data_IF_586098198500
#
_entry.id   IF_586098198500
#
_cell.length_a   1.000
_cell.length_b   1.000
_cell.length_c   1.000
_cell.angle_alpha   90.00
_cell.angle_beta   90.00
_cell.angle_gamma   90.00
#
_symmetry.space_group_name_H-M   'P 1'
#
loop_
_entity.id
_entity.type
_entity.pdbx_description
1 polymer ?
#
# COMPACT_ATOMS: atom_id res chain seq x y z
N UNK A 1 5.86 16.09 -10.75
CA UNK A 1 5.02 15.31 -9.94
C UNK A 1 4.31 15.47 -8.92
N UNK A 2 4.91 16.29 -7.90
CA UNK A 2 4.35 16.69 -6.63
C UNK A 2 2.85 17.19 -6.25
N UNK A 3 2.89 18.06 -7.65
CA UNK A 3 1.26 18.55 -7.67
C UNK A 3 0.29 17.64 -7.77
N UNK A 4 0.38 16.78 -8.83
CA UNK A 4 -0.71 16.06 -8.99
C UNK A 4 -0.50 14.29 -8.10
N UNK A 5 0.61 14.19 -7.67
CA UNK A 5 0.68 13.03 -6.50
C UNK A 5 -0.22 13.71 -5.27
N UNK A 6 -0.14 15.28 -5.08
CA UNK A 6 -1.12 16.10 -4.07
C UNK A 6 -2.64 15.98 -4.29
N UNK A 7 -2.89 15.97 -5.85
CA UNK A 7 -4.49 15.46 -5.88
C UNK A 7 -4.65 14.23 -5.58
N UNK A 8 -4.07 13.45 -5.90
CA UNK A 8 -4.08 11.96 -6.02
C UNK A 8 -4.41 11.35 -4.60
N UNK A 9 -3.39 11.91 -3.89
CA UNK A 9 -3.40 11.07 -2.20
C UNK A 9 -4.45 11.58 -1.70
N UNK A 10 -5.28 13.18 -2.37
CA UNK A 10 -6.43 13.99 -1.34
C UNK A 10 -7.46 13.08 -1.58
N UNK A 11 -7.45 12.52 -3.26
CA UNK A 11 -8.69 11.90 -3.68
C UNK A 11 -8.55 10.93 -2.80
N UNK A 12 -7.27 9.82 -2.76
CA UNK A 12 -7.38 8.02 -2.40
C UNK A 12 -7.67 8.72 -0.44
N UNK A 13 -7.58 9.51 0.20
CA UNK A 13 -7.14 9.79 1.63
C UNK A 13 -9.17 10.09 1.85
N UNK A 14 -9.92 10.73 0.73
CA UNK A 14 -11.32 10.98 0.69
C UNK A 14 -11.58 9.40 0.81
N UNK A 15 -11.69 8.92 -0.49
CA UNK A 15 -12.16 7.36 -0.31
C UNK A 15 -11.47 6.19 0.55
N UNK A 16 -10.75 5.94 1.08
CA UNK A 16 -10.24 5.29 2.64
C UNK A 16 -10.67 6.23 3.93
N UNK A 17 -11.47 7.38 3.87
CA UNK A 17 -11.91 7.65 4.96
C UNK A 17 -13.69 7.37 4.02
N UNK A 18 -14.48 7.33 3.40
CA UNK A 18 -15.63 6.66 2.85
C UNK A 18 -15.40 5.55 3.78
N UNK A 19 -14.15 4.95 3.22
CA UNK A 19 -14.52 3.26 3.13
C UNK A 19 -14.87 2.83 4.70
N UNK A 20 -13.69 3.38 5.42
CA UNK A 20 -13.73 3.31 7.02
C UNK A 20 -14.88 3.85 8.01
N UNK A 21 -15.98 5.09 7.57
CA UNK A 21 -17.13 5.43 7.92
C UNK A 21 -18.26 4.83 7.37
N UNK A 22 -17.93 4.14 5.92
CA UNK A 22 -19.62 3.84 5.53
C UNK A 22 -19.41 2.78 4.66
N UNK A 23 -18.15 2.55 4.13
CA UNK A 23 -17.34 1.32 3.23
C UNK A 23 -17.50 0.10 4.27
N UNK A 24 -16.97 -1.38 3.56
CA UNK A 24 -16.85 -2.77 4.07
C UNK A 24 -15.60 -2.32 5.19
N UNK A 25 -14.62 -1.15 5.43
CA UNK A 25 -13.77 -1.31 6.47
C UNK A 25 -14.05 -0.56 7.47
N UNK A 26 -15.49 -0.02 7.41
CA UNK A 26 -16.18 -0.23 8.88
C UNK A 26 -16.59 -0.81 9.81
N UNK A 27 -16.39 -2.31 9.32
CA UNK A 27 -16.52 -3.54 10.12
C UNK A 27 -15.55 -4.13 10.49
N UNK A 28 -15.21 -4.42 11.53
CA UNK A 28 -13.72 -4.77 12.21
C UNK A 28 -13.76 -6.33 11.70
N UNK A 29 -14.64 -6.77 11.60
CA UNK A 29 -14.53 -8.32 11.12
C UNK A 29 -13.88 -8.16 9.77
N UNK A 30 -14.26 -7.53 8.62
CA UNK A 30 -14.13 -7.20 7.64
C UNK A 30 -12.82 -6.79 7.75
N UNK A 31 -12.69 -5.63 8.31
CA UNK A 31 -10.65 -5.35 8.38
C UNK A 31 -9.71 -5.77 8.85
N UNK A 32 -10.05 -6.52 10.04
CA UNK A 32 -8.61 -7.43 9.98
C UNK A 32 -8.07 -8.42 9.03
N UNK A 33 -9.14 -9.66 8.67
CA UNK A 33 -8.32 -10.12 7.47
C UNK A 33 -7.56 -9.12 6.42
N UNK A 34 -8.60 -8.24 6.03
CA UNK A 34 -7.96 -7.34 4.64
C UNK A 34 -6.60 -6.29 5.37
N UNK A 35 -6.73 -6.17 5.67
CA UNK A 35 -5.47 -5.67 7.03
C UNK A 35 -4.43 -6.71 7.41
N UNK A 36 -4.48 -8.05 7.37
CA UNK A 36 -3.56 -8.50 7.32
C UNK A 36 -2.71 -9.00 6.15
N UNK A 37 -3.60 -9.26 4.89
CA UNK A 37 -3.33 -9.35 3.88
C UNK A 37 -2.67 -8.17 2.90
N UNK A 38 -2.96 -7.08 3.25
CA UNK A 38 -2.03 -6.13 2.70
C UNK A 38 -0.53 -6.19 3.48
N UNK A 39 -0.70 -6.35 4.55
CA UNK A 39 0.32 -6.22 5.61
C UNK A 39 1.51 -7.67 5.10
N UNK A 40 0.67 -8.53 4.95
CA UNK A 40 1.44 -9.76 4.41
C UNK A 40 1.57 -9.26 2.77
N UNK A 41 0.68 -8.66 1.64
CA UNK A 41 1.38 -8.99 0.50
C UNK A 41 2.53 -7.71 0.20
N UNK A 42 2.76 -6.74 1.32
CA UNK A 42 3.60 -5.84 1.39
C UNK A 42 5.01 -5.80 1.88
N UNK A 43 5.02 -6.82 3.02
CA UNK A 43 6.04 -7.35 3.92
C UNK A 43 7.09 -8.24 3.00
N UNK A 44 6.43 -9.25 2.40
CA UNK A 44 6.90 -10.31 1.76
C UNK A 44 7.84 -9.80 0.55
N UNK A 45 7.37 -9.20 -0.89
CA UNK A 45 8.10 -8.43 -1.51
C UNK A 45 9.46 -7.10 -1.20
N UNK A 46 8.98 -6.78 -0.18
CA UNK A 46 9.73 -5.75 0.60
C UNK A 46 11.31 -6.15 1.52
N UNK A 47 10.92 -7.62 1.94
CA UNK A 47 11.58 -8.73 2.54
C UNK A 47 12.68 -9.04 1.74
N UNK A 48 11.82 -10.14 0.49
CA UNK A 48 12.61 -10.45 -0.50
C UNK A 48 12.84 -9.68 -1.59
N UNK A 49 13.19 -8.06 -1.52
CA UNK A 49 13.78 -7.23 -2.18
C UNK A 49 15.45 -6.63 -1.19
N UNK A 50 14.56 -6.63 -0.28
CA UNK A 50 16.18 -6.55 0.65
C UNK A 50 16.84 -7.79 0.56
N UNK A 51 16.91 -8.41 0.73
CA UNK A 51 17.59 -9.89 0.69
C UNK A 51 18.27 -10.31 -0.22
N UNK A 52 17.91 -9.63 -1.66
CA UNK A 52 18.43 -9.58 -2.74
C UNK A 52 19.51 -8.65 -3.30
N UNK A 53 19.17 -7.80 -2.46
CA UNK A 53 20.10 -6.19 -2.50
C UNK A 53 20.47 -5.53 -1.48
N UNK A 54 20.65 -6.92 -0.47
CA UNK A 54 21.97 -6.34 0.64
C UNK A 54 23.09 -5.97 0.07
N UNK A 55 23.86 -4.74 1.07
CA UNK A 55 24.97 -3.98 0.70
C UNK A 55 25.57 -3.88 -1.05
N UNK A 56 24.38 -3.61 -1.69
CA UNK A 56 24.24 -3.19 -3.07
C UNK A 56 23.96 -1.43 -3.14
N UNK A 57 24.19 -0.17 -3.52
CA UNK A 57 23.79 0.91 -3.56
C UNK A 57 22.25 0.89 -3.46
N UNK A 58 21.65 -0.21 -4.42
CA UNK A 58 20.43 -0.17 -4.50
C UNK A 58 19.00 -0.67 -3.22
N UNK A 59 19.95 -0.84 -2.24
CA UNK A 59 18.83 -1.43 -0.81
C UNK A 59 17.93 -0.15 -0.78
N UNK A 60 18.16 1.14 -0.38
CA UNK A 60 17.06 1.94 -0.46
C UNK A 60 16.02 1.51 -1.16
N UNK A 61 15.66 1.06 -2.11
CA UNK A 61 14.54 1.10 -3.00
C UNK A 61 13.82 -0.55 -2.65
N UNK A 62 13.55 -0.49 -1.35
CA UNK A 62 12.94 -1.75 -0.69
C UNK A 62 11.24 -1.14 -0.94
N UNK A 63 11.12 -0.31 -0.68
CA UNK A 63 9.48 0.06 -1.21
C UNK A 63 8.75 0.28 -2.38
N UNK A 64 9.69 0.18 -3.62
CA UNK A 64 9.57 0.19 -4.95
C UNK A 64 8.43 -1.23 -4.92
N UNK A 65 9.12 -2.32 -4.56
CA UNK A 65 8.09 -3.71 -4.95
C UNK A 65 6.93 -3.92 -4.04
N UNK A 66 6.61 -2.64 -3.20
CA UNK A 66 5.39 -2.63 -2.45
C UNK A 66 4.30 -2.30 -3.04
N UNK A 67 4.41 -1.38 -3.47
CA UNK A 67 3.68 0.06 -4.35
C UNK A 67 3.17 -1.03 -5.70
N UNK A 68 1.20 -1.28 -4.98
CA UNK A 68 0.64 -1.85 -6.15
C UNK A 68 0.10 -0.52 -6.60
N UNK A 69 -0.31 -0.88 -8.05
CA UNK A 69 -0.93 0.67 -8.77
C UNK A 69 -2.71 0.50 -8.24
N UNK A 70 -3.27 1.03 -7.76
CA UNK A 70 -4.77 0.79 -7.19
C UNK A 70 -5.73 1.10 -8.32
N UNK A 71 -4.98 1.87 -9.83
CA UNK A 71 -5.47 2.02 -11.18
C UNK A 71 -5.75 1.23 -11.78
N UNK A 72 -4.78 0.03 -11.89
CA UNK A 72 -4.50 -1.29 -12.21
C UNK A 72 -4.94 -2.63 -12.24
N UNK A 73 -5.37 -2.13 -10.61
CA UNK A 73 -5.75 -3.22 -10.08
C UNK A 73 -7.01 -4.19 -9.47
N UNK A 74 -7.97 -2.62 -9.64
CA UNK A 74 -9.17 -2.94 -9.58
C UNK A 74 -9.95 -3.22 -11.37
#
# INVERSE_FOLDING_TARGET
NDGLMAIFFFILGLEIKREILAGDLSNRKRLVPVMAAALGGMLLPALLYLALNIYTPTQHGWGIPMATDTAFAV
#
